data_IF_467006960532
#
_entry.id   IF_467006960532
#
_cell.length_a   1.000
_cell.length_b   1.000
_cell.length_c   1.000
_cell.angle_alpha   90.00
_cell.angle_beta   90.00
_cell.angle_gamma   90.00
#
_symmetry.space_group_name_H-M   'P 1'
#
loop_
_entity.id
_entity.type
_entity.pdbx_description
1 polymer ?
#
# COMPACT_ATOMS: atom_id res chain seq x y z
N UNK A 1 5.06 0.70 -13.85
CA UNK A 1 4.97 1.34 -12.38
C UNK A 1 5.88 0.36 -11.41
N UNK A 2 6.29 0.53 -10.45
CA UNK A 2 7.10 -0.22 -9.38
C UNK A 2 6.19 0.11 -8.35
N UNK A 3 6.10 -1.22 -7.00
CA UNK A 3 5.29 -1.57 -5.79
C UNK A 3 5.61 -0.07 -5.19
N UNK A 4 6.93 0.25 -4.74
CA UNK A 4 7.36 1.27 -4.36
C UNK A 4 6.99 2.91 -4.24
N UNK A 5 6.76 2.72 -5.83
CA UNK A 5 6.33 3.82 -5.98
C UNK A 5 4.41 4.24 -6.11
N UNK A 6 3.93 3.09 -6.18
CA UNK A 6 2.41 2.61 -5.58
C UNK A 6 2.54 3.01 -3.99
N UNK A 7 3.42 2.16 -3.21
CA UNK A 7 3.29 2.57 -1.35
C UNK A 7 3.67 3.99 -1.29
N UNK A 8 4.98 4.97 -1.86
CA UNK A 8 4.67 6.00 -1.84
C UNK A 8 4.22 6.86 -1.90
N UNK A 9 3.31 6.92 -3.20
CA UNK A 9 1.94 7.55 -3.60
C UNK A 9 0.53 7.36 -2.76
N UNK A 10 0.57 6.06 -2.38
CA UNK A 10 -0.54 5.46 -1.41
C UNK A 10 -0.55 6.47 0.11
N UNK A 11 0.47 6.40 0.26
CA UNK A 11 0.71 6.94 1.88
C UNK A 11 1.23 8.32 1.88
N UNK A 12 1.21 9.36 0.98
CA UNK A 12 0.69 10.80 0.40
C UNK A 12 -0.26 11.19 0.16
N UNK A 13 -1.38 10.03 -0.23
CA UNK A 13 -2.96 10.19 -0.84
C UNK A 13 -3.17 10.43 0.25
N UNK A 14 -3.30 9.00 1.53
CA UNK A 14 -3.84 9.09 3.07
C UNK A 14 -3.68 9.77 3.55
N UNK A 15 -2.20 10.58 4.15
CA UNK A 15 -1.52 11.72 4.65
C UNK A 15 -2.65 13.01 4.09
N UNK A 16 -2.70 12.99 3.29
CA UNK A 16 -3.60 14.33 2.37
C UNK A 16 -5.08 14.21 2.66
N UNK A 17 -5.47 13.16 2.50
CA UNK A 17 -6.70 13.05 3.42
C UNK A 17 -6.91 13.41 4.87
N UNK A 18 -5.88 13.24 5.85
CA UNK A 18 -6.10 13.56 7.30
C UNK A 18 -5.34 12.28 7.98
N UNK A 19 -5.39 11.10 7.67
CA UNK A 19 -5.29 9.55 8.08
C UNK A 19 -3.81 9.91 8.76
N UNK A 20 -3.90 9.59 10.15
CA UNK A 20 -2.48 9.10 10.62
C UNK A 20 -1.73 7.44 10.54
N UNK A 21 -0.55 7.64 9.76
CA UNK A 21 0.04 6.50 9.79
C UNK A 21 0.32 5.61 10.55
N UNK A 22 -0.10 4.44 11.03
CA UNK A 22 0.08 3.61 12.05
C UNK A 22 1.20 2.78 11.57
N UNK A 23 1.14 2.20 10.69
CA UNK A 23 2.00 1.23 10.24
C UNK A 23 2.48 1.18 8.57
N UNK A 24 3.56 0.97 8.12
CA UNK A 24 4.12 0.98 7.16
C UNK A 24 4.89 -0.41 6.76
N UNK A 25 4.35 -1.48 6.23
CA UNK A 25 5.18 -2.99 5.32
C UNK A 25 5.94 -2.53 4.21
N UNK A 26 7.45 -2.51 4.36
CA UNK A 26 8.92 -2.12 3.62
C UNK A 26 8.51 -3.76 3.18
N UNK A 27 8.45 -4.05 1.62
CA UNK A 27 8.91 -5.45 1.55
C UNK A 27 10.46 -5.54 1.07
N UNK A 28 10.72 -6.78 1.63
CA UNK A 28 12.11 -7.29 1.68
C UNK A 28 12.30 -8.60 0.60
N UNK A 29 12.97 -8.23 -0.17
CA UNK A 29 13.79 -9.09 -1.69
C UNK A 29 14.88 -8.65 -2.69
N UNK A 30 14.98 -9.27 -3.86
CA UNK A 30 15.97 -9.14 -4.67
C UNK A 30 15.41 -8.16 -5.48
N UNK A 31 16.23 -6.84 -5.45
CA UNK A 31 15.92 -5.25 -6.51
C UNK A 31 15.42 -4.31 -5.46
N UNK A 32 15.14 -4.18 -4.16
CA UNK A 32 15.28 -3.49 -3.28
C UNK A 32 16.99 -2.67 -3.04
N UNK A 33 17.05 -1.85 -3.92
CA UNK A 33 18.30 -1.15 -4.25
C UNK A 33 18.25 0.17 -3.12
N UNK A 34 17.74 0.62 -2.91
CA UNK A 34 17.35 2.31 -2.29
C UNK A 34 16.57 1.81 -1.11
N UNK A 35 16.84 2.58 0.47
CA UNK A 35 16.32 2.74 1.55
C UNK A 35 15.24 3.49 0.95
N UNK A 36 14.00 2.79 0.59
CA UNK A 36 12.60 3.34 0.65
C UNK A 36 12.36 3.81 1.99
N UNK A 37 12.44 3.21 3.26
CA UNK A 37 12.20 3.79 4.87
C UNK A 37 12.68 5.59 4.18
N UNK A 38 13.73 5.80 4.37
CA UNK A 38 14.22 7.11 3.82
C UNK A 38 13.20 7.78 2.91
N UNK A 39 13.24 7.11 1.82
CA UNK A 39 12.57 8.07 0.56
C UNK A 39 10.86 7.96 1.01
N UNK A 40 10.43 7.21 1.65
CA UNK A 40 8.70 7.59 2.45
C UNK A 40 9.17 8.98 3.55
N UNK A 41 9.87 8.68 4.40
CA UNK A 41 9.60 9.58 5.17
C UNK A 41 10.51 11.23 4.91
N UNK A 42 11.33 11.30 3.50
CA UNK A 42 11.84 12.54 3.08
C UNK A 42 10.44 12.93 2.45
N UNK A 43 9.53 12.18 1.72
CA UNK A 43 8.66 12.42 0.49
C UNK A 43 7.38 12.89 1.68
N UNK A 44 7.02 12.28 3.08
CA UNK A 44 6.38 12.49 3.68
C UNK A 44 6.38 14.08 4.40
N UNK A 45 7.92 13.75 4.99
CA UNK A 45 7.99 15.33 5.28
C UNK A 45 7.65 16.47 4.46
N UNK A 46 8.38 16.35 3.15
CA UNK A 46 7.71 17.34 1.95
C UNK A 46 6.24 17.92 2.28
N UNK A 47 5.62 16.80 2.20
CA UNK A 47 4.63 17.10 2.60
C UNK A 47 4.11 17.55 4.00
N UNK A 48 4.90 17.89 4.75
CA UNK A 48 4.01 18.16 6.03
C UNK A 48 3.52 17.31 6.63
N UNK A 49 4.12 15.74 6.73
CA UNK A 49 3.63 15.31 7.85
C UNK A 49 4.85 15.01 8.58
N UNK A 50 4.77 15.20 9.86
CA UNK A 50 5.32 15.13 11.24
C UNK A 50 5.13 14.00 12.42
N UNK A 51 4.39 13.30 12.12
CA UNK A 51 4.21 12.18 12.89
C UNK A 51 4.61 11.02 12.72
N UNK A 52 5.54 9.84 14.17
CA UNK A 52 6.32 8.92 13.93
C UNK A 52 5.69 7.75 13.03
N UNK A 53 6.81 7.25 12.17
CA UNK A 53 6.13 6.09 10.88
C UNK A 53 6.70 4.83 11.58
N UNK A 54 5.56 4.04 11.73
CA UNK A 54 6.11 2.51 12.36
C UNK A 54 6.59 2.05 11.30
N UNK A 55 7.77 1.28 10.78
CA UNK A 55 8.04 0.41 10.25
C UNK A 55 7.45 -1.18 10.27
N UNK A 56 7.13 -2.16 9.69
CA UNK A 56 7.22 -3.44 10.13
C UNK A 56 7.10 -4.40 9.11
N UNK A 57 7.00 -5.63 8.94
CA UNK A 57 7.23 -6.43 8.02
C UNK A 57 5.67 -7.65 7.74
N UNK A 58 5.19 -7.33 8.96
CA UNK A 58 3.87 -8.35 10.03
C UNK A 58 2.43 -8.13 8.94
N UNK A 59 2.32 -7.34 8.39
CA UNK A 59 1.06 -6.68 7.82
C UNK A 59 0.75 -6.46 6.60
N UNK A 60 -0.55 -5.90 6.62
CA UNK A 60 -0.76 -5.13 5.58
C UNK A 60 0.59 -3.95 5.13
N UNK A 61 0.54 -3.50 3.76
CA UNK A 61 1.66 -2.78 2.92
C UNK A 61 1.40 -1.12 3.54
N UNK A 62 0.33 -1.03 3.98
CA UNK A 62 0.14 0.44 4.65
C UNK A 62 -1.03 0.16 5.71
N UNK A 63 -0.80 0.69 7.11
CA UNK A 63 -1.91 0.78 8.22
C UNK A 63 -2.26 2.32 8.40
N UNK A 64 -3.09 2.70 7.95
CA UNK A 64 -3.64 4.20 8.35
C UNK A 64 -5.22 4.28 9.16
N UNK A 65 -5.07 5.48 9.84
CA UNK A 65 -6.63 5.86 10.48
C UNK A 65 -6.60 7.09 10.67
N UNK A 66 -7.98 7.17 11.02
CA UNK A 66 -8.50 8.61 11.47
C UNK A 66 -9.43 8.74 12.57
N UNK A 67 -10.56 9.36 13.01
CA UNK A 67 -11.62 8.55 13.93
C UNK A 67 -12.28 7.91 13.69
N UNK A 68 -12.79 7.78 12.39
CA UNK A 68 -14.03 6.99 12.17
C UNK A 68 -13.64 5.78 11.68
N UNK A 69 -12.65 5.62 10.17
CA UNK A 69 -11.77 4.30 9.85
C UNK A 69 -10.52 4.40 10.06
N UNK A 70 -10.33 3.07 10.08
CA UNK A 70 -8.78 2.62 9.68
C UNK A 70 -8.74 1.50 8.21
N UNK A 71 -7.80 1.92 7.59
CA UNK A 71 -7.60 1.31 6.33
C UNK A 71 -6.27 0.88 6.31
N UNK A 72 -6.57 -0.20 6.04
CA UNK A 72 -5.43 -1.35 5.80
C UNK A 72 -5.13 -1.82 4.25
N UNK A 73 -4.05 -0.80 3.51
CA UNK A 73 -3.76 -1.10 2.08
C UNK A 73 -2.97 -2.51 1.76
N UNK A 74 -2.76 -3.15 0.71
CA UNK A 74 -2.11 -3.81 0.05
C UNK A 74 -1.01 -3.12 -1.34
N UNK A 75 -0.10 -2.58 -1.80
CA UNK A 75 0.39 -2.26 -2.76
C UNK A 75 1.06 -3.37 -3.69
N UNK A 76 0.32 -3.44 -4.77
CA UNK A 76 0.99 -3.74 -6.23
C UNK A 76 1.50 -3.51 -7.08
N UNK A 77 2.59 -3.19 -7.64
CA UNK A 77 3.24 -2.70 -8.77
C UNK A 77 2.98 -3.85 -9.60
N UNK A 78 2.87 -2.98 -11.36
CA UNK A 78 3.05 -3.87 -12.34
C UNK A 78 4.35 -4.73 -12.85
N UNK A 79 5.47 -4.51 -12.18
CA UNK A 79 6.73 -5.47 -12.52
C UNK A 79 7.14 -5.51 -13.89
N UNK A 80 7.82 -6.32 -14.04
CA UNK A 80 8.12 -6.74 -16.15
C UNK A 80 7.30 -7.90 -16.24
N UNK A 81 6.45 -8.54 -15.69
CA UNK A 81 5.72 -9.87 -16.27
C UNK A 81 4.96 -9.62 -17.40
N UNK A 82 4.31 -11.07 -17.59
CA UNK A 82 3.84 -11.51 -18.97
C UNK A 82 1.85 -10.86 -18.13
N UNK A 83 0.95 -10.88 -18.86
CA UNK A 83 -0.04 -10.64 -18.61
C UNK A 83 -0.80 -11.94 -17.41
N UNK A 84 -0.48 -13.06 -17.81
CA UNK A 84 -0.65 -13.81 -16.58
C UNK A 84 0.25 -13.76 -15.47
N UNK A 85 1.21 -13.54 -15.34
CA UNK A 85 2.17 -12.80 -14.06
C UNK A 85 0.99 -11.78 -13.10
N UNK A 86 0.97 -10.60 -14.09
CA UNK A 86 0.37 -9.66 -13.46
C UNK A 86 -0.94 -9.88 -12.79
N UNK A 87 -1.92 -10.81 -13.61
CA UNK A 87 -3.15 -11.46 -13.43
C UNK A 87 -3.12 -12.34 -11.85
N UNK A 88 -2.14 -12.86 -11.83
CA UNK A 88 -1.64 -13.80 -10.07
C UNK A 88 -1.10 -13.23 -9.23
N UNK A 89 -0.46 -11.61 -9.46
CA UNK A 89 0.14 -10.77 -8.50
C UNK A 89 -1.26 -10.20 -8.10
N UNK A 90 -2.20 -9.72 -9.26
CA UNK A 90 -3.31 -9.46 -8.64
C UNK A 90 -4.06 -9.92 -7.91
N UNK A 91 -4.27 -11.44 -8.31
CA UNK A 91 -5.43 -12.32 -7.37
C UNK A 91 -4.53 -12.43 -6.01
N UNK A 92 -3.07 -12.65 -5.75
CA UNK A 92 -2.38 -12.91 -4.55
C UNK A 92 -2.74 -11.45 -3.66
N UNK A 93 -2.51 -10.44 -4.33
CA UNK A 93 -2.70 -8.83 -3.54
C UNK A 93 -4.52 -8.60 -2.87
N UNK A 94 -5.14 -9.67 -3.88
CA UNK A 94 -6.62 -9.26 -3.61
C UNK A 94 -6.76 -10.18 -2.35
N UNK A 95 -6.33 -11.60 -2.21
CA UNK A 95 -6.50 -12.24 -1.36
C UNK A 95 -6.07 -12.02 0.01
N UNK A 96 -4.67 -11.42 -0.32
CA UNK A 96 -3.99 -11.07 1.32
C UNK A 96 -4.89 -9.78 1.69
N UNK A 97 -5.67 -9.05 0.89
CA UNK A 97 -6.69 -7.85 1.20
C UNK A 97 -7.56 -8.37 2.31
N UNK A 98 -7.82 -9.47 1.51
CA UNK A 98 -8.80 -10.15 2.25
C UNK A 98 -8.85 -10.64 4.02
N UNK A 99 -7.53 -11.24 3.90
CA UNK A 99 -7.10 -11.71 5.10
C UNK A 99 -6.92 -10.69 6.49
N UNK A 100 -7.10 -9.66 5.93
CA UNK A 100 -6.60 -8.28 6.81
C UNK A 100 -7.81 -8.12 7.63
N UNK A 101 -8.90 -8.86 7.42
CA UNK A 101 -10.55 -8.29 8.31
C UNK A 101 -10.42 -8.99 9.54
N UNK A 102 -10.35 -8.85 10.34
CA UNK A 102 -10.64 -8.67 11.61
C UNK A 102 -12.02 -8.03 12.48
N UNK A 103 -11.94 -7.70 13.50
CA UNK A 103 -12.81 -6.72 14.61
C UNK A 103 -12.26 -6.66 15.23
N UNK A 104 -12.46 -4.81 14.36
CA UNK A 104 -12.03 -3.40 15.15
C UNK A 104 -13.23 -2.54 15.70
N UNK A 105 -12.93 -1.82 16.60
CA UNK A 105 -13.78 -0.83 16.92
C UNK A 105 -14.49 0.74 15.35
N UNK A 106 -13.29 0.22 15.00
CA UNK A 106 -13.58 1.53 13.70
C UNK A 106 -14.10 0.99 12.25
N UNK A 107 -14.85 1.46 11.68
CA UNK A 107 -15.38 0.72 10.48
C UNK A 107 -13.72 0.66 9.54
N UNK A 108 -13.78 -0.64 8.96
CA UNK A 108 -12.48 -1.22 7.99
C UNK A 108 -12.80 -0.55 6.90
N UNK A 109 -11.46 -0.11 6.16
CA UNK A 109 -11.67 -0.28 4.77
C UNK A 109 -10.06 -1.23 4.30
N UNK A 110 -10.72 -2.46 3.70
CA UNK A 110 -9.42 -2.97 3.03
C UNK A 110 -9.37 -2.82 1.53
N UNK A 111 -7.72 -2.39 1.37
CA UNK A 111 -7.85 -1.40 0.05
C UNK A 111 -7.17 -1.89 -1.12
N UNK A 112 -6.86 -2.13 -2.03
CA UNK A 112 -6.05 -2.70 -2.83
C UNK A 112 -5.45 -1.29 -3.73
N UNK A 113 -4.13 -0.80 -3.78
CA UNK A 113 -3.83 -0.24 -4.07
C UNK A 113 -2.92 -0.76 -5.93
N UNK A 114 -3.18 -0.38 -6.75
CA UNK A 114 -2.77 -0.72 -7.76
C UNK A 114 -2.14 0.81 -8.81
N UNK A 115 -1.68 0.42 -9.92
CA UNK A 115 -1.61 1.68 -10.88
C UNK A 115 -2.62 1.57 -11.91
N UNK A 116 -3.32 2.62 -12.46
CA UNK A 116 -3.96 3.15 -13.01
C UNK A 116 -3.56 2.53 -14.31
N UNK A 117 -3.43 1.32 -14.94
CA UNK A 117 -3.00 1.03 -16.59
C UNK A 117 -4.28 -0.74 -16.77
N UNK A 118 -4.29 -0.60 -18.11
CA UNK A 118 -4.60 -1.62 -18.91
C UNK A 118 -4.48 -2.95 -18.25
N UNK A 119 -3.80 -3.99 -17.65
CA UNK A 119 -3.86 -5.27 -17.01
C UNK A 119 -4.02 -5.21 -16.09
N UNK A 120 -4.37 -4.42 -15.17
CA UNK A 120 -4.86 -4.26 -13.92
C UNK A 120 -6.38 -4.17 -13.86
N UNK A 121 -6.72 -2.84 -14.62
CA UNK A 121 -8.20 -2.46 -14.54
C UNK A 121 -9.11 -3.60 -15.14
N UNK A 122 -8.73 -4.17 -16.34
CA UNK A 122 -9.16 -5.33 -16.98
C UNK A 122 -9.57 -6.66 -15.71
N UNK A 123 -8.91 -6.81 -14.49
CA UNK A 123 -8.79 -7.33 -13.34
C UNK A 123 -10.38 -7.04 -12.79
N UNK A 124 -10.51 -5.43 -12.64
CA UNK A 124 -11.81 -5.39 -12.04
C UNK A 124 -13.02 -4.64 -12.68
N UNK A 125 -12.70 -5.21 -13.92
CA UNK A 125 -14.44 -5.31 -14.22
C UNK A 125 -14.62 -7.10 -14.86
N UNK A 126 -14.19 -8.10 -14.38
CA UNK A 126 -14.77 -9.48 -14.14
C UNK A 126 -15.59 -9.85 -12.57
#
# INVERSE_FOLDING_TARGET
MLENTILVKTTKWLVSKGYVLKKISVPRGKGYNRDIKSVIEIELKDAGYTERIYFSSDSADIIAENKDEIWKVECKGIGFGKTQTNRNNFDRALASVVTYFNEEAKQQVLALAIPNVLPYLQQLLH
#
